data_IF_825892111984
#
_entry.id   IF_825892111984
#
_cell.length_a   1.000
_cell.length_b   1.000
_cell.length_c   1.000
_cell.angle_alpha   90.00
_cell.angle_beta   90.00
_cell.angle_gamma   90.00
#
_symmetry.space_group_name_H-M   'P 1'
#
loop_
_entity.id
_entity.type
_entity.pdbx_description
1 polymer ?
#
# COMPACT_ATOMS: atom_id res chain seq x y z
N UNK A 1 -22.91 5.14 8.58
CA UNK A 1 -22.49 5.41 9.54
C UNK A 1 -21.08 5.45 9.86
N UNK A 2 -20.99 6.62 10.28
CA UNK A 2 -19.60 6.89 10.38
C UNK A 2 -19.08 5.75 11.92
N UNK A 3 -18.06 5.17 11.47
CA UNK A 3 -17.57 4.44 12.63
C UNK A 3 -16.12 5.49 12.65
N UNK A 4 -16.38 6.57 14.01
CA UNK A 4 -14.83 7.13 14.47
C UNK A 4 -14.29 6.13 14.67
N UNK A 5 -12.92 6.28 14.38
CA UNK A 5 -11.79 5.47 15.19
C UNK A 5 -11.41 6.27 16.41
N UNK A 6 -11.84 5.21 17.97
CA UNK A 6 -11.27 6.36 19.00
C UNK A 6 -10.15 5.52 19.23
N UNK A 7 -9.42 6.47 18.98
CA UNK A 7 -7.73 6.48 19.95
C UNK A 7 -7.36 6.48 21.43
N UNK A 8 -7.51 5.97 22.08
CA UNK A 8 -7.47 5.67 23.11
C UNK A 8 -6.39 6.22 23.83
N UNK A 9 -6.25 7.36 24.44
CA UNK A 9 -4.74 7.89 25.24
C UNK A 9 -4.79 6.83 26.58
N UNK A 10 -3.23 6.16 26.16
CA UNK A 10 -3.35 5.29 27.82
C UNK A 10 -2.17 6.47 28.48
N UNK A 11 -2.81 6.57 29.45
CA UNK A 11 -2.20 7.17 30.73
C UNK A 11 -1.38 6.40 31.94
N UNK A 12 0.19 6.05 30.89
CA UNK A 12 1.44 5.67 31.99
C UNK A 12 1.72 6.88 32.55
N UNK A 13 2.05 6.87 33.92
CA UNK A 13 2.77 7.67 34.67
C UNK A 13 4.49 6.45 34.93
N UNK A 14 5.56 6.56 34.22
CA UNK A 14 6.57 5.98 34.67
C UNK A 14 7.92 7.26 33.79
N UNK A 15 8.05 7.45 34.77
CA UNK A 15 9.54 8.27 34.64
C UNK A 15 10.64 7.96 34.40
N UNK A 16 11.10 8.51 33.40
CA UNK A 16 12.39 7.65 32.72
C UNK A 16 13.35 9.32 32.47
N UNK A 17 14.53 9.74 32.89
CA UNK A 17 14.69 10.77 32.76
C UNK A 17 15.98 10.87 31.77
N UNK A 18 15.60 11.38 30.64
CA UNK A 18 16.80 11.48 29.18
C UNK A 18 16.87 12.98 29.05
N UNK A 19 18.06 13.45 29.32
CA UNK A 19 18.30 14.55 29.04
C UNK A 19 18.25 15.19 28.06
N UNK A 20 17.55 15.63 27.35
CA UNK A 20 17.47 16.64 26.06
C UNK A 20 17.52 18.23 26.35
N UNK A 21 17.94 18.78 25.31
CA UNK A 21 17.63 20.35 25.79
C UNK A 21 16.69 20.42 26.16
N UNK A 22 16.34 21.51 26.48
CA UNK A 22 14.69 21.98 27.07
C UNK A 22 14.48 22.34 26.30
N UNK A 23 12.58 21.69 26.24
CA UNK A 23 12.16 22.47 24.69
C UNK A 23 11.53 24.27 25.25
N UNK A 24 11.22 25.06 23.97
CA UNK A 24 11.04 26.03 24.02
C UNK A 24 9.68 25.93 24.64
N UNK A 25 9.34 27.14 25.29
CA UNK A 25 7.79 27.45 26.35
C UNK A 25 7.62 28.05 25.21
N UNK A 26 6.01 27.91 24.88
CA UNK A 26 5.25 28.80 24.18
C UNK A 26 3.78 29.03 25.18
N UNK A 27 3.42 30.14 25.68
CA UNK A 27 1.82 29.99 26.40
C UNK A 27 1.40 30.66 24.56
N UNK A 28 0.06 29.62 24.56
CA UNK A 28 -0.45 30.23 23.39
C UNK A 28 -1.90 30.33 23.48
N UNK A 29 -2.75 31.02 22.38
CA UNK A 29 -4.53 30.48 22.56
C UNK A 29 -4.08 29.21 21.66
N UNK A 30 -5.75 28.72 21.52
CA UNK A 30 -5.70 27.04 20.86
C UNK A 30 -5.43 27.70 19.44
N UNK A 31 -5.52 28.66 18.65
CA UNK A 31 -4.81 28.65 17.39
C UNK A 31 -3.46 28.74 17.61
N UNK A 32 -2.54 29.41 18.60
CA UNK A 32 -0.91 29.06 18.49
C UNK A 32 -0.41 28.18 18.97
N UNK A 33 -0.97 27.05 19.82
CA UNK A 33 -0.98 25.87 20.05
C UNK A 33 -1.14 24.74 18.98
N UNK A 34 -2.44 25.45 17.96
CA UNK A 34 -2.52 24.52 16.97
C UNK A 34 -1.53 24.31 15.90
N UNK A 35 -0.77 25.67 15.61
CA UNK A 35 0.56 26.15 15.04
C UNK A 35 1.84 26.11 15.48
N UNK A 36 2.12 25.56 17.08
CA UNK A 36 3.16 25.19 17.70
C UNK A 36 3.14 23.09 17.55
N UNK A 37 2.07 23.00 17.43
CA UNK A 37 1.79 21.48 17.19
C UNK A 37 1.99 21.29 15.93
N UNK A 38 1.49 21.79 14.82
CA UNK A 38 1.77 21.75 13.50
C UNK A 38 3.60 21.80 13.08
N UNK A 39 4.35 23.24 13.71
CA UNK A 39 5.34 23.06 13.34
C UNK A 39 6.61 22.10 13.88
N UNK A 40 5.77 21.55 15.35
CA UNK A 40 6.46 20.60 15.72
C UNK A 40 6.58 19.45 14.90
N UNK A 41 5.91 18.77 14.37
CA UNK A 41 5.33 18.17 13.60
C UNK A 41 6.12 17.95 12.14
N UNK A 42 5.90 19.24 11.71
CA UNK A 42 6.32 19.20 10.75
C UNK A 42 7.82 19.24 10.43
N UNK A 43 8.86 19.98 11.63
CA UNK A 43 10.42 19.66 12.21
C UNK A 43 10.52 18.21 12.65
N UNK A 44 9.86 17.21 12.75
CA UNK A 44 9.66 15.72 13.67
C UNK A 44 10.45 16.00 15.05
N UNK A 45 9.64 17.24 15.60
CA UNK A 45 10.60 17.06 17.04
C UNK A 45 10.12 15.78 17.59
N UNK A 46 10.37 15.01 18.34
CA UNK A 46 10.30 13.84 19.81
C UNK A 46 9.52 14.29 20.66
N UNK A 47 9.50 16.00 21.13
CA UNK A 47 8.54 16.29 22.15
C UNK A 47 8.18 18.13 21.83
N UNK A 48 7.47 18.24 22.34
CA UNK A 48 6.65 19.75 22.33
C UNK A 48 6.42 20.11 24.03
N UNK A 49 6.34 21.05 24.84
CA UNK A 49 5.92 21.47 25.74
C UNK A 49 5.38 23.32 25.30
N UNK A 50 4.24 22.84 26.09
CA UNK A 50 3.14 24.30 25.73
C UNK A 50 2.54 24.68 26.91
N UNK A 51 2.13 25.85 27.47
CA UNK A 51 1.46 26.17 28.37
C UNK A 51 0.04 26.64 27.84
N UNK A 52 -0.93 26.37 28.53
CA UNK A 52 -1.75 27.34 28.32
C UNK A 52 -3.01 28.04 29.54
N UNK A 53 -3.89 28.50 29.19
CA UNK A 53 -4.64 29.05 30.76
C UNK A 53 -5.60 27.70 31.28
N UNK A 54 -5.68 27.86 32.65
CA UNK A 54 -6.16 26.45 33.46
C UNK A 54 -7.30 26.35 32.57
N UNK A 55 -8.28 27.34 32.42
CA UNK A 55 -9.60 26.88 31.82
C UNK A 55 -9.34 26.36 30.24
N UNK A 56 -8.48 26.33 29.62
CA UNK A 56 -8.47 25.83 28.32
C UNK A 56 -8.99 24.30 28.34
N UNK A 57 -9.73 24.17 27.26
CA UNK A 57 -10.86 22.76 26.93
C UNK A 57 -9.98 21.85 25.88
N UNK A 58 -8.96 21.16 26.58
CA UNK A 58 -7.92 20.36 25.68
C UNK A 58 -8.49 19.29 25.23
N UNK A 59 -9.65 18.67 25.56
CA UNK A 59 -10.82 17.20 24.85
C UNK A 59 -11.14 17.77 23.71
N UNK A 60 -11.42 19.08 23.63
CA UNK A 60 -12.58 19.88 22.57
C UNK A 60 -11.37 20.10 21.30
N UNK A 61 -10.12 20.45 22.03
CA UNK A 61 -9.17 20.48 20.98
C UNK A 61 -8.07 19.54 20.53
N UNK A 62 -8.13 18.45 21.08
CA UNK A 62 -7.69 17.05 21.08
C UNK A 62 -8.61 16.16 19.82
N UNK A 63 -9.70 16.43 19.75
CA UNK A 63 -10.75 15.87 19.05
C UNK A 63 -10.80 16.70 17.72
N UNK A 64 -10.14 17.73 17.52
CA UNK A 64 -10.30 18.64 16.32
C UNK A 64 -8.85 18.81 15.67
N UNK A 65 -8.04 18.44 16.49
CA UNK A 65 -6.62 18.84 16.00
C UNK A 65 -6.17 17.73 14.71
N UNK A 66 -5.91 17.91 13.45
CA UNK A 66 -5.42 16.59 12.60
C UNK A 66 -3.67 16.41 12.99
N UNK A 67 -3.40 15.31 13.54
CA UNK A 67 -2.17 14.72 13.51
C UNK A 67 -1.37 13.87 12.23
N UNK A 68 -1.99 14.70 11.10
CA UNK A 68 -1.34 14.02 9.87
C UNK A 68 0.09 13.59 10.34
N UNK A 69 0.75 12.27 10.08
CA UNK A 69 2.14 12.03 9.51
C UNK A 69 2.31 11.66 10.86
N UNK A 70 1.76 11.18 11.99
CA UNK A 70 1.75 11.13 13.15
C UNK A 70 1.19 9.31 13.52
N UNK A 71 2.37 8.55 13.92
CA UNK A 71 1.52 7.46 14.09
C UNK A 71 0.98 7.01 15.86
N UNK A 72 1.60 7.78 16.61
CA UNK A 72 1.26 7.68 17.56
C UNK A 72 1.87 9.18 18.58
N UNK A 73 1.07 8.88 19.27
CA UNK A 73 1.36 10.57 20.32
C UNK A 73 0.54 10.17 21.85
N UNK A 74 1.50 10.88 22.39
CA UNK A 74 1.42 10.59 24.10
C UNK A 74 1.21 12.21 24.85
N UNK A 75 0.29 12.40 25.52
CA UNK A 75 0.06 13.43 26.16
C UNK A 75 -0.01 13.72 27.54
N UNK A 76 1.36 14.44 28.47
CA UNK A 76 1.13 14.35 29.83
C UNK A 76 0.67 15.96 30.35
N UNK A 77 0.03 15.97 30.93
CA UNK A 77 -1.03 17.25 31.15
C UNK A 77 -0.98 17.93 32.56
N UNK A 78 -0.25 18.80 33.35
CA UNK A 78 -0.67 19.13 34.36
C UNK A 78 -1.21 20.33 34.44
N UNK A 79 -2.36 20.49 35.31
CA UNK A 79 -2.75 22.05 35.84
C UNK A 79 -2.91 22.16 37.08
N UNK A 80 -2.58 23.67 36.97
CA UNK A 80 -2.30 24.73 38.38
C UNK A 80 -3.78 25.39 38.32
N UNK A 81 -3.60 26.12 39.46
CA UNK A 81 -4.82 27.54 39.63
C UNK A 81 -4.48 28.97 38.12
N UNK A 82 -3.38 28.47 37.38
CA UNK A 82 -3.06 29.48 36.41
C UNK A 82 -2.62 29.35 35.39
N UNK A 83 -2.59 27.78 34.86
CA UNK A 83 -1.86 27.49 33.69
C UNK A 83 -1.84 26.19 34.00
N UNK A 84 -2.01 25.73 32.37
CA UNK A 84 -2.36 24.14 31.97
C UNK A 84 -0.95 23.83 31.48
N UNK A 85 -0.16 23.24 31.97
CA UNK A 85 1.04 22.49 31.01
C UNK A 85 0.85 21.13 30.15
N UNK A 86 0.92 21.06 28.96
CA UNK A 86 0.99 20.14 28.46
C UNK A 86 2.34 19.38 27.88
N UNK A 87 2.86 18.68 27.92
CA UNK A 87 3.99 17.98 26.85
C UNK A 87 3.43 16.82 26.31
N UNK A 88 3.66 17.21 24.75
CA UNK A 88 3.58 16.20 23.42
C UNK A 88 4.77 15.39 23.33
N UNK A 89 4.54 14.25 22.89
CA UNK A 89 5.34 13.37 22.86
C UNK A 89 5.47 12.36 21.84
N UNK A 90 5.94 12.46 20.61
CA UNK A 90 5.63 11.97 18.67
C UNK A 90 6.05 10.63 18.43
N UNK A 91 5.12 9.84 18.23
CA UNK A 91 6.28 9.11 17.18
C UNK A 91 5.37 9.62 15.35
N UNK A 92 6.39 9.67 14.43
CA UNK A 92 6.48 9.54 13.16
C UNK A 92 5.85 8.26 12.43
N UNK A 93 4.65 8.34 11.60
CA UNK A 93 4.71 6.97 10.58
C UNK A 93 5.85 7.14 9.37
N UNK A 94 6.07 5.81 8.85
CA UNK A 94 7.16 5.33 8.33
C UNK A 94 7.69 6.20 7.40
N UNK A 95 6.28 6.35 6.40
CA UNK A 95 5.96 7.09 5.16
C UNK A 95 6.26 8.47 5.06
N UNK A 96 5.73 9.06 5.95
CA UNK A 96 5.92 10.47 6.29
C UNK A 96 7.23 10.73 6.66
N UNK A 97 8.02 10.27 7.64
CA UNK A 97 9.14 10.32 8.46
C UNK A 97 9.93 10.09 7.19
N UNK A 98 10.32 9.29 6.34
CA UNK A 98 11.36 8.80 4.98
C UNK A 98 11.07 9.51 4.05
N UNK A 99 9.45 10.34 3.77
CA UNK A 99 9.32 11.50 2.47
C UNK A 99 9.88 12.75 2.91
N UNK A 100 10.31 12.69 4.36
CA UNK A 100 10.60 14.41 4.75
C UNK A 100 12.31 13.70 4.90
N UNK A 101 12.86 12.57 4.96
CA UNK A 101 14.47 12.74 4.76
C UNK A 101 14.33 12.82 3.29
N UNK A 102 13.93 12.38 2.61
CA UNK A 102 13.68 12.78 1.04
C UNK A 102 13.68 13.74 0.22
N UNK A 103 13.05 14.92 1.20
CA UNK A 103 12.63 16.11 0.91
C UNK A 103 14.26 17.12 1.16
N UNK A 104 14.57 16.76 2.76
CA UNK A 104 15.60 17.25 3.65
C UNK A 104 16.11 16.22 4.29
N UNK A 105 17.56 15.98 3.65
CA UNK A 105 18.73 15.04 4.31
C UNK A 105 18.90 15.33 5.57
N UNK A 106 18.60 16.58 6.27
CA UNK A 106 18.77 16.75 8.23
C UNK A 106 18.14 16.14 8.36
N UNK A 107 16.96 15.75 7.74
CA UNK A 107 15.74 14.72 8.93
C UNK A 107 15.84 13.64 9.08
N UNK A 108 17.12 12.86 8.01
CA UNK A 108 17.81 11.58 8.20
C UNK A 108 18.52 11.26 10.04
N UNK A 109 18.79 12.03 10.13
CA UNK A 109 19.12 12.10 11.69
C UNK A 109 17.84 11.72 12.83
N UNK A 110 16.57 12.13 12.01
CA UNK A 110 15.59 12.52 13.03
C UNK A 110 14.76 11.17 12.81
N UNK A 111 15.17 10.24 11.93
CA UNK A 111 14.95 9.02 11.85
C UNK A 111 14.99 7.28 12.89
N UNK A 112 13.31 7.49 13.25
CA UNK A 112 13.77 5.98 14.28
C UNK A 112 14.96 4.93 13.29
N UNK A 113 15.51 3.60 14.58
CA UNK A 113 16.40 2.86 13.82
C UNK A 113 16.00 2.20 12.79
N UNK A 114 13.87 1.66 12.79
CA UNK A 114 13.53 0.90 11.78
C UNK A 114 13.51 1.60 10.64
N UNK A 115 12.99 3.10 10.44
CA UNK A 115 13.47 4.08 9.59
C UNK A 115 14.46 4.47 8.52
N UNK A 116 15.61 4.39 9.42
CA UNK A 116 16.92 4.91 8.53
C UNK A 116 17.27 3.29 7.94
N UNK A 117 16.86 2.12 8.62
CA UNK A 117 17.32 1.03 7.98
C UNK A 117 16.17 0.47 6.79
N UNK A 118 14.91 1.24 6.88
CA UNK A 118 14.21 0.81 5.37
C UNK A 118 14.90 2.02 4.36
N UNK A 119 15.23 2.86 4.99
CA UNK A 119 15.89 4.20 3.64
C UNK A 119 17.01 3.78 2.98
N UNK A 120 17.86 2.70 3.92
CA UNK A 120 19.76 3.04 3.41
C UNK A 120 18.83 1.49 2.58
N UNK A 121 18.47 0.59 3.06
CA UNK A 121 18.22 -0.95 2.15
C UNK A 121 17.44 -0.90 1.14
N UNK A 122 16.65 -0.15 0.84
CA UNK A 122 15.19 0.10 -0.15
C UNK A 122 16.53 1.48 -0.68
N UNK A 123 17.21 2.19 -0.60
CA UNK A 123 18.79 3.05 -1.45
C UNK A 123 19.44 1.62 -2.06
N UNK A 124 19.79 0.93 -0.93
CA UNK A 124 20.77 -0.24 -2.00
C UNK A 124 20.39 -1.01 -2.85
N UNK A 125 19.03 -1.60 -2.72
CA UNK A 125 17.88 -2.40 -3.43
C UNK A 125 17.96 -1.49 -4.60
N UNK A 126 17.46 -0.44 -4.66
CA UNK A 126 17.50 0.20 -6.13
C UNK A 126 18.35 0.10 -6.61
N UNK A 127 19.77 0.66 -6.17
CA UNK A 127 21.01 1.09 -6.57
C UNK A 127 21.59 -0.51 -7.44
N UNK A 128 21.11 -1.64 -7.01
CA UNK A 128 21.62 -2.41 -7.25
C UNK A 128 20.60 -3.55 -8.53
N UNK A 129 19.40 -3.24 -8.23
CA UNK A 129 18.97 -4.16 -8.68
C UNK A 129 18.04 -3.09 -10.01
N UNK A 130 17.86 -1.33 -10.10
CA UNK A 130 16.71 -0.88 -10.87
C UNK A 130 17.85 0.08 -11.56
N UNK A 131 18.55 -0.34 -13.31
CA UNK A 131 19.06 0.57 -13.63
C UNK A 131 18.39 1.70 -14.58
N UNK A 132 18.93 2.90 -13.72
CA UNK A 132 18.64 4.27 -14.40
C UNK A 132 18.04 4.15 -16.24
N UNK A 133 18.32 3.48 -16.64
CA UNK A 133 18.03 3.33 -18.07
C UNK A 133 16.43 2.65 -18.34
N UNK A 134 16.20 2.13 -17.38
CA UNK A 134 14.81 1.51 -17.87
C UNK A 134 13.75 2.84 -17.65
N UNK A 135 12.46 2.64 -18.20
CA UNK A 135 11.36 3.42 -18.11
C UNK A 135 10.62 3.37 -16.74
N UNK A 136 9.82 4.09 -16.84
CA UNK A 136 9.09 4.22 -15.24
C UNK A 136 8.25 3.32 -15.22
N UNK A 137 7.57 2.30 -16.01
CA UNK A 137 6.72 1.54 -16.31
C UNK A 137 7.65 0.06 -16.10
N UNK A 138 9.16 0.17 -16.71
CA UNK A 138 9.72 -0.88 -16.14
C UNK A 138 10.54 -0.96 -14.75
N UNK A 139 10.37 -0.16 -14.14
CA UNK A 139 10.83 0.01 -12.58
C UNK A 139 9.68 -0.68 -12.43
N UNK A 140 8.18 0.37 -12.27
CA UNK A 140 7.43 -0.43 -11.39
C UNK A 140 7.03 -1.54 -11.48
N UNK A 141 7.53 -2.00 -12.72
CA UNK A 141 6.79 -3.55 -13.16
C UNK A 141 7.99 -4.59 -12.20
N UNK A 142 9.33 -4.03 -11.70
CA UNK A 142 10.05 -4.94 -11.62
C UNK A 142 10.37 -4.73 -9.63
N UNK A 143 9.86 -3.60 -9.42
CA UNK A 143 8.90 -3.22 -8.16
C UNK A 143 7.95 -4.65 -7.46
N UNK A 144 6.95 -4.43 -8.26
CA UNK A 144 5.75 -5.45 -8.28
C UNK A 144 5.97 -6.23 -8.51
N UNK A 145 7.03 -7.31 -9.17
CA UNK A 145 6.93 -8.52 -9.36
C UNK A 145 8.07 -8.87 -8.12
N UNK A 146 8.87 -8.43 -7.76
CA UNK A 146 9.78 -8.31 -6.42
C UNK A 146 9.19 -8.55 -5.26
N UNK A 147 7.82 -7.40 -4.57
CA UNK A 147 7.05 -7.82 -4.03
C UNK A 147 5.68 -8.64 -3.50
N UNK A 148 5.51 -9.21 -4.96
CA UNK A 148 4.99 -10.35 -5.08
C UNK A 148 5.16 -11.76 -5.00
N UNK A 149 6.53 -11.72 -5.20
CA UNK A 149 7.37 -13.13 -4.83
C UNK A 149 8.03 -13.06 -3.60
N UNK A 150 8.49 -11.85 -2.59
CA UNK A 150 8.91 -11.80 -1.95
C UNK A 150 8.54 -11.47 -0.65
N UNK A 151 7.07 -11.36 -0.70
CA UNK A 151 5.83 -10.73 0.43
C UNK A 151 4.96 -11.73 0.36
N UNK A 152 4.74 -12.10 1.79
CA UNK A 152 3.22 -12.44 1.53
C UNK A 152 2.20 -12.17 2.60
N UNK A 153 0.76 -12.13 2.34
CA UNK A 153 0.26 -11.67 2.81
C UNK A 153 0.00 -12.10 4.98
N UNK A 154 -0.60 -11.19 5.83
CA UNK A 154 -0.70 -11.57 6.79
C UNK A 154 -2.06 -11.90 7.46
N UNK A 155 -2.34 -12.99 6.92
CA UNK A 155 -3.42 -13.17 6.88
C UNK A 155 -4.12 -13.37 8.76
N UNK A 156 -2.93 -13.62 9.73
CA UNK A 156 -3.43 -13.36 11.41
C UNK A 156 -3.32 -12.22 11.26
N UNK A 157 -2.85 -11.31 11.50
CA UNK A 157 -2.88 -9.36 11.47
C UNK A 157 -4.11 -9.20 10.97
N UNK A 158 -4.57 -9.65 9.63
CA UNK A 158 -5.88 -9.41 9.14
C UNK A 158 -7.22 -9.85 9.68
N UNK A 159 -7.01 -10.93 10.10
CA UNK A 159 -7.92 -11.79 11.26
C UNK A 159 -7.88 -10.70 12.49
N UNK A 160 -6.96 -10.64 13.04
CA UNK A 160 -7.30 -9.59 14.31
C UNK A 160 -8.15 -8.35 14.24
N UNK A 161 -7.61 -7.76 12.87
CA UNK A 161 -8.07 -6.22 12.62
C UNK A 161 -9.86 -6.49 12.62
N UNK A 162 -10.11 -7.34 11.53
CA UNK A 162 -11.35 -7.66 10.93
C UNK A 162 -12.18 -8.41 12.72
N UNK A 163 -11.61 -9.26 13.81
CA UNK A 163 -11.75 -9.15 14.67
C UNK A 163 -12.12 -8.11 16.13
N UNK A 164 -11.64 -7.09 15.42
CA UNK A 164 -11.30 -5.67 16.25
C UNK A 164 -10.31 -5.78 17.69
N UNK A 165 -9.69 -6.88 17.21
CA UNK A 165 -8.52 -6.97 17.95
C UNK A 165 -7.36 -5.80 17.56
N UNK A 166 -7.24 -4.95 18.91
CA UNK A 166 -6.10 -4.24 18.21
C UNK A 166 -4.74 -4.03 18.65
N UNK A 167 -3.63 -5.01 17.93
CA UNK A 167 -2.33 -5.19 18.21
C UNK A 167 -1.51 -3.97 18.60
N UNK A 168 -0.27 -4.39 19.87
CA UNK A 168 0.60 -2.85 19.65
C UNK A 168 1.64 -3.11 18.63
N UNK A 169 1.57 -4.32 17.86
CA UNK A 169 2.55 -5.03 16.87
C UNK A 169 2.12 -4.09 15.65
N UNK A 170 2.80 -2.70 15.61
CA UNK A 170 2.78 -2.20 14.10
C UNK A 170 3.11 -2.78 12.93
N UNK A 171 4.52 -3.96 12.96
CA UNK A 171 5.05 -4.03 12.02
C UNK A 171 4.56 -4.60 10.33
N UNK A 172 3.65 -5.38 10.50
CA UNK A 172 2.68 -5.52 9.52
C UNK A 172 2.49 -4.63 8.59
N UNK A 173 1.78 -3.58 8.70
CA UNK A 173 1.58 -2.43 8.49
C UNK A 173 2.31 -1.25 7.76
N UNK A 174 3.98 -2.29 7.37
CA UNK A 174 5.12 -0.72 7.72
C UNK A 174 5.72 -1.36 6.22
N UNK A 175 7.02 -0.67 5.55
CA UNK A 175 7.38 -1.16 4.63
C UNK A 175 8.61 -2.11 5.12
N UNK A 176 8.74 -2.16 6.69
CA UNK A 176 9.89 -2.72 7.32
C UNK A 176 9.45 -4.39 7.52
N UNK A 177 8.16 -4.47 7.78
CA UNK A 177 7.01 -5.73 8.02
C UNK A 177 7.55 -6.28 6.69
N UNK A 178 6.96 -5.69 5.27
CA UNK A 178 6.93 -6.26 4.00
C UNK A 178 8.55 -6.58 3.50
N UNK A 179 9.51 -5.84 3.76
CA UNK A 179 10.96 -6.03 3.21
C UNK A 179 11.55 -6.73 4.17
N UNK A 180 11.72 -6.87 5.44
CA UNK A 180 12.58 -7.71 6.28
C UNK A 180 11.79 -8.57 6.69
N UNK A 181 10.59 -8.87 7.41
CA UNK A 181 10.04 -10.26 7.48
C UNK A 181 9.39 -10.60 6.33
N UNK A 182 9.19 -10.17 5.59
CA UNK A 182 8.74 -11.44 4.31
C UNK A 182 7.01 -11.12 4.41
N UNK A 183 6.32 -10.37 5.10
CA UNK A 183 4.96 -10.11 5.41
C UNK A 183 4.19 -9.38 5.99
N UNK A 184 3.28 -8.85 5.83
CA UNK A 184 2.62 -7.29 5.71
C UNK A 184 0.86 -7.86 5.01
N UNK A 185 0.46 -6.69 5.63
CA UNK A 185 -1.17 -6.30 5.02
C UNK A 185 -1.16 -5.61 4.18
N UNK A 186 -2.23 -4.55 3.96
CA UNK A 186 -2.05 -4.39 2.50
C UNK A 186 -1.27 -2.68 2.06
N UNK A 187 -0.82 -2.11 3.75
CA UNK A 187 -0.74 -0.78 4.20
C UNK A 187 1.17 -1.02 3.94
N UNK A 188 0.79 -2.05 4.58
CA UNK A 188 2.88 -2.51 4.36
C UNK A 188 3.09 -2.79 3.00
N UNK A 189 2.19 -3.30 2.05
CA UNK A 189 2.84 -3.41 0.33
C UNK A 189 2.37 -2.05 0.90
N UNK A 190 1.68 -1.02 0.27
CA UNK A 190 1.60 0.04 -0.39
C UNK A 190 2.78 0.78 0.00
N UNK A 191 3.21 0.56 1.53
CA UNK A 191 4.34 1.66 2.22
C UNK A 191 5.55 1.14 1.47
N UNK A 192 5.62 0.12 1.14
CA UNK A 192 7.13 -0.61 0.72
C UNK A 192 7.48 -0.64 -0.87
N UNK A 193 6.16 -0.32 -1.45
CA UNK A 193 5.94 0.26 -2.89
C UNK A 193 6.36 1.58 -3.18
N UNK A 194 5.46 1.79 -2.00
CA UNK A 194 5.99 3.80 -2.05
C UNK A 194 7.09 3.99 -2.54
N UNK A 195 8.10 3.47 -1.07
CA UNK A 195 9.42 3.62 -0.38
C UNK A 195 10.04 3.47 -2.11
N UNK A 196 10.00 2.11 -2.16
CA UNK A 196 11.02 2.06 -3.33
C UNK A 196 10.80 2.69 -4.75
N UNK A 197 9.40 2.76 -5.21
CA UNK A 197 9.17 3.51 -6.46
C UNK A 197 9.43 5.46 -6.08
N UNK A 198 9.50 5.62 -5.49
CA UNK A 198 10.37 6.96 -4.71
C UNK A 198 11.65 7.29 -5.00
N UNK A 199 12.55 6.36 -4.75
CA UNK A 199 13.41 6.18 -4.53
C UNK A 199 13.70 5.93 -6.00
N UNK A 200 13.71 5.04 -6.68
CA UNK A 200 13.40 4.87 -8.40
C UNK A 200 13.45 6.07 -9.19
N UNK A 201 13.21 7.09 -8.54
CA UNK A 201 12.48 8.30 -9.35
C UNK A 201 10.75 8.46 -9.94
N UNK A 202 9.79 7.26 -9.13
CA UNK A 202 8.79 7.22 -9.94
C UNK A 202 7.83 8.26 -9.03
N UNK A 203 7.01 9.03 -9.49
CA UNK A 203 6.32 9.50 -8.49
C UNK A 203 4.89 8.50 -8.21
N UNK A 204 4.60 8.73 -7.15
CA UNK A 204 3.46 7.83 -6.51
C UNK A 204 2.87 8.34 -5.41
N UNK A 205 1.58 7.95 -4.87
CA UNK A 205 0.34 8.28 -4.54
C UNK A 205 0.56 6.98 -3.79
N UNK A 206 -0.07 6.42 -1.93
CA UNK A 206 -0.67 5.81 -1.47
C UNK A 206 -2.22 6.32 -1.56
N UNK A 207 -2.94 5.36 -1.94
CA UNK A 207 -4.22 5.52 -2.08
C UNK A 207 -4.87 4.55 -0.39
N UNK A 208 -6.10 5.05 0.06
CA UNK A 208 -6.67 4.26 1.24
C UNK A 208 -8.20 4.51 0.79
N UNK A 209 -8.76 3.44 1.23
CA UNK A 209 -10.64 3.09 1.07
C UNK A 209 -10.48 3.03 2.92
N UNK A 210 -11.95 2.74 3.19
CA UNK A 210 -11.71 1.99 4.53
C UNK A 210 -11.22 1.07 4.94
N UNK A 211 -11.15 0.00 4.31
CA UNK A 211 -10.69 -1.46 4.77
C UNK A 211 -9.52 -1.34 3.98
N UNK A 212 -8.92 -0.75 3.44
CA UNK A 212 -7.74 -0.80 1.85
C UNK A 212 -6.57 0.04 1.53
N UNK A 213 -5.36 -0.10 1.54
CA UNK A 213 -4.26 0.64 1.14
C UNK A 213 -3.80 0.02 -0.27
N UNK A 214 -3.46 0.60 -1.38
CA UNK A 214 -2.81 0.33 -2.67
C UNK A 214 -1.85 1.70 -3.26
N UNK A 215 -1.89 1.97 -4.37
CA UNK A 215 -0.89 2.76 -4.87
C UNK A 215 -1.29 3.14 -6.43
N UNK A 216 -1.17 4.78 -6.07
CA UNK A 216 -1.21 4.89 -7.69
C UNK A 216 -0.20 6.38 -7.60
N UNK A 217 0.33 5.21 -9.15
CA UNK A 217 1.52 5.48 -10.06
C UNK A 217 1.42 6.24 -11.31
N UNK A 218 2.62 7.30 -11.30
CA UNK A 218 2.43 7.70 -12.59
C UNK A 218 3.85 7.20 -13.60
N UNK A 219 2.80 7.28 -14.58
CA UNK A 219 3.65 6.63 -15.85
C UNK A 219 3.78 7.50 -16.99
N UNK A 220 4.70 8.63 -17.22
CA UNK A 220 4.77 9.34 -18.32
C UNK A 220 4.19 10.58 -17.75
N UNK A 221 2.81 10.89 -18.45
CA UNK A 221 2.30 11.61 -18.22
C UNK A 221 0.61 11.20 -17.84
N UNK A 222 0.52 9.99 -17.39
CA UNK A 222 -0.70 9.29 -17.12
C UNK A 222 -0.81 8.84 -15.42
N UNK A 223 -1.20 8.81 -14.74
CA UNK A 223 -1.19 8.07 -13.63
C UNK A 223 -2.12 6.50 -13.72
N UNK A 224 -1.97 5.55 -13.13
CA UNK A 224 -2.50 4.27 -12.57
C UNK A 224 -2.57 3.77 -11.19
N UNK A 225 -3.50 2.89 -11.15
CA UNK A 225 -3.85 2.03 -10.06
C UNK A 225 -2.77 0.68 -9.76
N UNK A 226 -2.01 0.35 -9.11
CA UNK A 226 -1.43 -0.63 -8.71
C UNK A 226 -1.78 -1.02 -6.79
N UNK A 227 -2.26 -2.39 -7.33
CA UNK A 227 -2.27 -3.01 -6.23
C UNK A 227 -1.33 -4.03 -5.77
N UNK A 228 -0.32 -4.35 -5.57
CA UNK A 228 0.51 -5.30 -5.20
C UNK A 228 -0.04 -6.14 -4.31
N UNK A 229 -0.48 -5.72 -2.99
CA UNK A 229 -1.26 -6.96 -2.16
C UNK A 229 -2.18 -7.56 -2.83
N UNK A 230 -3.28 -7.54 -3.89
CA UNK A 230 -3.80 -8.39 -4.49
C UNK A 230 -3.40 -9.28 -5.36
N UNK A 231 -2.58 -8.37 -6.23
CA UNK A 231 -1.73 -9.40 -7.42
C UNK A 231 -0.79 -10.29 -6.38
N UNK A 232 -0.34 -10.04 -5.39
CA UNK A 232 0.83 -11.04 -4.78
C UNK A 232 -0.28 -12.20 -4.17
N UNK A 233 -1.51 -11.97 -3.56
CA UNK A 233 -2.45 -12.76 -3.01
C UNK A 233 -3.01 -13.47 -4.29
N UNK A 234 -3.10 -13.56 -5.73
CA UNK A 234 -3.09 -13.91 -6.54
C UNK A 234 -1.83 -15.01 -7.55
N UNK A 235 -0.60 -14.29 -7.03
CA UNK A 235 0.32 -15.02 -7.04
C UNK A 235 0.67 -16.33 -6.72
N UNK A 236 0.58 -16.03 -4.73
CA UNK A 236 0.37 -17.16 -4.00
C UNK A 236 -0.44 -18.49 -4.66
N UNK A 237 -1.75 -18.28 -5.33
CA UNK A 237 -2.96 -18.66 -5.32
C UNK A 237 -2.55 -19.73 -6.95
N UNK A 238 -1.88 -19.33 -7.84
CA UNK A 238 -1.54 -19.61 -8.97
C UNK A 238 0.11 -20.22 -9.25
N UNK A 239 1.17 -19.58 -8.12
CA UNK A 239 2.38 -19.91 -8.46
C UNK A 239 2.83 -18.94 -9.41
N UNK A 240 2.47 -18.03 -10.16
CA UNK A 240 2.82 -16.94 -11.42
C UNK A 240 2.27 -15.72 -10.57
N UNK A 241 3.37 -14.98 -11.46
CA UNK A 241 3.49 -13.75 -11.03
C UNK A 241 2.17 -13.27 -11.59
N UNK A 242 0.83 -12.50 -11.09
CA UNK A 242 -0.42 -11.93 -11.61
C UNK A 242 -0.58 -10.37 -11.72
N UNK A 243 -0.98 -9.85 -12.62
CA UNK A 243 -0.81 -8.28 -12.63
C UNK A 243 -2.73 -7.77 -13.01
N UNK A 244 -3.79 -8.26 -12.41
CA UNK A 244 -5.09 -8.03 -12.35
C UNK A 244 -5.37 -7.57 -12.01
N UNK A 245 -4.31 -6.81 -10.88
CA UNK A 245 -4.70 -5.13 -10.72
C UNK A 245 -3.31 -3.95 -10.67
N UNK A 246 -2.57 -4.31 -11.61
CA UNK A 246 -1.70 -3.70 -12.30
C UNK A 246 -1.72 -2.71 -13.40
N UNK A 247 -1.63 -1.07 -12.90
CA UNK A 247 -2.15 -0.33 -13.66
C UNK A 247 -3.48 -0.23 -14.51
N UNK A 248 -4.11 -0.20 -13.54
CA UNK A 248 -5.68 -0.11 -13.65
C UNK A 248 -6.41 1.43 -13.69
N UNK A 249 -7.21 1.70 -14.25
CA UNK A 249 -8.01 2.88 -14.52
C UNK A 249 -8.49 3.38 -12.99
N UNK A 250 -9.16 4.34 -12.82
CA UNK A 250 -10.08 4.47 -12.15
C UNK A 250 -11.77 3.75 -12.04
N UNK A 251 -11.95 3.45 -13.06
CA UNK A 251 -13.50 2.99 -13.28
C UNK A 251 -12.99 1.50 -13.65
N UNK A 252 -11.91 0.98 -13.23
CA UNK A 252 -11.65 -0.36 -13.38
C UNK A 252 -11.32 -0.82 -11.59
N UNK A 253 -10.75 0.08 -11.33
CA UNK A 253 -10.02 -0.42 -9.29
C UNK A 253 -11.27 0.01 -8.79
N UNK A 254 -12.06 0.73 -9.05
CA UNK A 254 -13.62 1.19 -8.37
C UNK A 254 -14.80 0.17 -8.55
N UNK A 255 -14.44 -0.96 -9.33
CA UNK A 255 -15.46 -1.89 -9.47
C UNK A 255 -15.47 -3.15 -8.23
N UNK A 256 -14.35 -2.97 -7.52
CA UNK A 256 -14.31 -3.62 -6.31
C UNK A 256 -14.42 -2.63 -5.23
N UNK A 257 -15.25 -3.10 -4.54
CA UNK A 257 -16.01 -2.84 -3.13
C UNK A 257 -14.93 -2.10 -2.30
N UNK A 258 -13.61 -2.51 -2.47
CA UNK A 258 -12.56 -2.58 -1.22
C UNK A 258 -11.60 -1.19 -1.83
N UNK A 259 -11.80 -0.91 -2.70
CA UNK A 259 -11.54 0.20 -3.30
C UNK A 259 -12.06 1.43 -4.08
N UNK A 260 -12.57 1.59 -2.98
CA UNK A 260 -13.20 2.74 -3.26
C UNK A 260 -12.57 4.04 -1.99
N UNK A 261 -11.69 4.81 -3.11
CA UNK A 261 -10.97 5.96 -2.47
C UNK A 261 -11.79 7.15 -1.64
N UNK A 262 -10.32 7.36 -0.23
CA UNK A 262 -11.13 8.23 0.59
C UNK A 262 -10.39 9.65 0.69
N UNK A 263 -9.19 9.13 -0.07
CA UNK A 263 -8.30 10.35 0.05
C UNK A 263 -8.74 11.36 -0.96
N UNK A 264 -8.63 12.72 -0.64
CA UNK A 264 -9.34 14.24 -1.34
C UNK A 264 -7.90 14.12 -2.24
N UNK A 265 -7.93 14.83 -3.57
CA UNK A 265 -7.33 15.33 -4.18
C UNK A 265 -6.34 14.54 -4.87
N UNK A 266 -5.99 13.38 -5.20
CA UNK A 266 -5.70 12.23 -5.99
C UNK A 266 -6.17 12.78 -7.63
N UNK A 267 -4.85 12.70 -8.25
CA UNK A 267 -4.74 12.94 -10.05
C UNK A 267 -5.82 11.79 -10.56
N UNK A 268 -6.65 11.95 -11.39
CA UNK A 268 -7.16 10.48 -12.16
C UNK A 268 -6.16 10.00 -12.84
N UNK A 269 -6.75 8.95 -12.72
CA UNK A 269 -5.96 7.13 -13.47
C UNK A 269 -7.25 7.20 -14.78
N UNK A 270 -7.23 7.71 -15.58
CA UNK A 270 -8.32 7.33 -17.04
C UNK A 270 -7.42 6.78 -18.37
N UNK A 271 -6.16 6.28 -17.81
CA UNK A 271 -5.76 5.79 -19.32
C UNK A 271 -5.31 3.87 -18.79
N UNK A 272 -5.83 3.11 -20.13
CA UNK A 272 -5.42 1.78 -20.13
C UNK A 272 -3.90 1.66 -21.19
N UNK A 273 -3.50 2.50 -21.30
CA UNK A 273 -1.71 2.97 -21.89
C UNK A 273 -0.81 1.59 -21.37
N UNK A 274 -0.89 1.42 -20.21
CA UNK A 274 -0.22 0.85 -19.49
C UNK A 274 -0.79 -1.03 -18.46
N UNK A 275 -1.69 -0.71 -18.90
CA UNK A 275 -2.59 -2.31 -18.82
C UNK A 275 -1.40 -3.48 -19.16
N UNK A 276 -1.42 -4.17 -18.64
CA UNK A 276 -0.87 -4.90 -18.70
C UNK A 276 -1.08 -6.38 -20.00
N UNK A 277 -2.20 -6.75 -20.11
CA UNK A 277 -3.15 -7.42 -20.53
C UNK A 277 -3.75 -6.47 -22.06
N UNK A 278 -4.06 -5.51 -22.03
CA UNK A 278 -4.21 -5.11 -23.16
C UNK A 278 -3.21 -4.41 -23.93
N UNK A 279 -1.90 -4.20 -23.50
CA UNK A 279 -1.01 -4.17 -24.38
C UNK A 279 -0.09 -5.73 -24.74
N UNK A 280 -0.28 -6.12 -23.90
CA UNK A 280 0.18 -7.52 -24.38
C UNK A 280 -0.68 -8.80 -25.74
N UNK A 281 -2.17 -7.91 -25.91
CA UNK A 281 -3.21 -8.72 -26.55
C UNK A 281 -3.21 -9.82 -25.70
N UNK A 282 -3.83 -10.06 -24.56
CA UNK A 282 -4.13 -11.08 -23.57
C UNK A 282 -5.58 -10.70 -22.91
N UNK A 283 -6.53 -9.55 -23.55
CA UNK A 283 -7.57 -9.30 -23.58
C UNK A 283 -8.58 -10.11 -24.49
N UNK A 284 -9.52 -10.72 -23.94
CA UNK A 284 -10.51 -11.48 -24.48
C UNK A 284 -12.37 -10.62 -24.22
N UNK A 285 -12.96 -10.32 -25.66
CA UNK A 285 -14.17 -9.64 -25.23
C UNK A 285 -15.13 -11.31 -25.15
N UNK A 286 -15.02 -12.07 -26.07
CA UNK A 286 -16.07 -13.63 -25.94
C UNK A 286 -14.80 -15.06 -25.90
N UNK A 287 -15.59 -15.68 -25.87
CA UNK A 287 -14.95 -17.27 -25.76
C UNK A 287 -13.83 -17.22 -27.01
N UNK A 288 -14.27 -17.05 -28.23
CA UNK A 288 -13.55 -17.36 -29.09
C UNK A 288 -11.75 -16.34 -29.20
N UNK A 289 -11.90 -15.34 -28.76
CA UNK A 289 -10.94 -14.56 -28.02
C UNK A 289 -10.11 -15.09 -26.88
N UNK A 290 -10.88 -16.01 -26.08
CA UNK A 290 -10.40 -16.75 -25.41
C UNK A 290 -9.68 -17.97 -25.44
N UNK A 291 -10.65 -18.85 -26.57
CA UNK A 291 -9.82 -19.76 -27.33
C UNK A 291 -8.58 -19.80 -28.12
N UNK A 292 -8.42 -18.00 -29.02
CA UNK A 292 -7.16 -17.73 -29.39
C UNK A 292 -6.17 -17.64 -28.58
N UNK A 293 -6.49 -16.45 -28.23
CA UNK A 293 -5.50 -16.54 -27.08
C UNK A 293 -4.82 -17.77 -25.86
N UNK A 294 -5.67 -18.63 -25.88
CA UNK A 294 -4.71 -20.04 -24.58
C UNK A 294 -4.52 -20.71 -25.70
N UNK A 295 -5.05 -20.75 -26.87
CA UNK A 295 -4.27 -21.76 -27.80
C UNK A 295 -2.65 -20.89 -28.41
N UNK A 296 -2.50 -20.10 -28.30
CA UNK A 296 -1.03 -19.19 -29.02
C UNK A 296 -0.32 -19.14 -28.16
N UNK A 297 -0.80 -18.72 -26.76
CA UNK A 297 -0.01 -18.67 -25.69
C UNK A 297 0.54 -20.14 -25.31
N UNK A 298 -0.02 -21.34 -25.54
CA UNK A 298 0.10 -22.75 -25.50
C UNK A 298 1.46 -22.95 -26.58
N UNK A 299 0.51 -22.76 -27.87
CA UNK A 299 1.97 -22.99 -28.83
C UNK A 299 3.01 -22.33 -28.43
N UNK A 300 3.10 -21.22 -28.00
CA UNK A 300 4.48 -20.67 -27.66
C UNK A 300 5.04 -21.06 -27.10
N UNK A 301 4.50 -22.09 -25.54
CA UNK A 301 5.51 -22.58 -24.85
C UNK A 301 4.69 -22.49 -23.34
N UNK A 302 3.88 -21.55 -23.63
CA UNK A 302 3.50 -20.87 -21.79
C UNK A 302 2.61 -21.84 -21.37
N UNK A 303 2.61 -22.12 -20.34
CA UNK A 303 2.00 -22.88 -19.38
C UNK A 303 0.70 -22.62 -18.09
N UNK A 304 1.36 -21.31 -17.56
CA UNK A 304 0.20 -20.20 -17.15
C UNK A 304 -0.12 -19.48 -17.53
N UNK A 305 -1.35 -18.93 -18.14
CA UNK A 305 -1.82 -18.05 -18.80
C UNK A 305 -3.06 -17.42 -18.55
N UNK A 306 -1.98 -16.04 -18.40
CA UNK A 306 -3.57 -15.22 -18.03
C UNK A 306 -3.74 -14.52 -18.72
N UNK A 307 -5.11 -13.80 -19.04
CA UNK A 307 -5.92 -13.09 -19.76
C UNK A 307 -6.62 -12.02 -18.97
N UNK A 308 -6.95 -10.86 -19.23
CA UNK A 308 -8.72 -10.22 -19.21
C UNK A 308 -9.58 -10.55 -20.16
N UNK A 309 -10.93 -10.62 -19.79
CA UNK A 309 -11.80 -10.94 -19.93
C UNK A 309 -12.89 -9.60 -19.43
N UNK A 310 -13.31 -9.04 -20.51
CA UNK A 310 -14.09 -8.07 -20.71
C UNK A 310 -15.48 -8.53 -20.31
N UNK A 311 -16.11 -7.57 -19.31
CA UNK A 311 -17.59 -7.52 -19.06
C UNK A 311 -17.93 -8.64 -18.25
N UNK A 312 -17.11 -9.69 -17.62
CA UNK A 312 -17.48 -10.66 -16.74
C UNK A 312 -18.24 -11.11 -16.17
N UNK A 313 -19.07 -9.81 -15.42
CA UNK A 313 -20.42 -9.83 -15.04
C UNK A 313 -21.62 -10.17 -16.37
N UNK A 314 -21.48 -9.99 -17.51
CA UNK A 314 -22.37 -10.29 -18.67
C UNK A 314 -21.95 -12.07 -18.99
N UNK A 315 -20.77 -12.02 -18.83
CA UNK A 315 -20.49 -13.37 -19.58
C UNK A 315 -21.10 -14.68 -18.46
N UNK A 316 -22.29 -15.07 -18.63
CA UNK A 316 -22.73 -16.48 -18.36
C UNK A 316 -22.14 -17.08 -18.69
N UNK A 317 -20.93 -17.40 -18.87
CA UNK A 317 -19.69 -19.00 -18.92
C UNK A 317 -20.00 -19.87 -18.14
N UNK A 318 -20.03 -21.15 -18.21
CA UNK A 318 -19.16 -22.17 -17.77
C UNK A 318 -18.24 -22.47 -17.90
N UNK A 319 -16.80 -21.92 -16.80
CA UNK A 319 -16.12 -21.98 -17.51
C UNK A 319 -15.01 -23.31 -17.58
N UNK A 320 -15.52 -24.22 -16.83
CA UNK A 320 -15.51 -25.66 -16.67
C UNK A 320 -15.77 -26.33 -18.06
N UNK A 321 -17.49 -26.23 -18.88
CA UNK A 321 -17.52 -26.76 -20.23
C UNK A 321 -16.84 -25.96 -21.28
N UNK A 322 -16.42 -24.25 -20.84
CA UNK A 322 -16.09 -23.77 -21.99
C UNK A 322 -14.31 -23.33 -22.41
N UNK A 323 -13.85 -24.23 -21.34
CA UNK A 323 -12.44 -24.51 -21.37
C UNK A 323 -12.41 -26.62 -21.82
N UNK A 324 -12.95 -26.63 -21.96
CA UNK A 324 -12.84 -28.16 -22.63
C UNK A 324 -12.25 -28.29 -23.78
N UNK A 325 -11.76 -27.55 -24.65
CA UNK A 325 -10.94 -27.31 -25.78
C UNK A 325 -9.86 -27.46 -25.52
N UNK A 326 -8.88 -27.12 -24.02
CA UNK A 326 -7.81 -27.12 -24.01
C UNK A 326 -7.60 -28.71 -23.72
N UNK A 327 -8.24 -29.04 -23.27
CA UNK A 327 -7.75 -31.05 -23.49
C UNK A 327 -7.15 -31.35 -25.12
N UNK A 328 -7.45 -30.68 -26.43
CA UNK A 328 -6.78 -30.96 -27.94
C UNK A 328 -5.62 -30.44 -27.85
N UNK A 329 -5.35 -29.05 -27.01
CA UNK A 329 -4.03 -28.57 -26.95
C UNK A 329 -2.62 -29.39 -27.04
N UNK A 330 -2.00 -29.75 -28.11
CA UNK A 330 -0.73 -30.22 -28.00
C UNK A 330 0.55 -29.58 -28.62
N UNK A 331 0.98 -28.82 -27.53
CA UNK A 331 1.89 -28.03 -28.07
C UNK A 331 3.36 -28.89 -27.80
N UNK A 332 4.40 -28.52 -29.05
CA UNK A 332 5.33 -29.20 -29.49
C UNK A 332 5.68 -30.58 -29.05
N UNK A 333 3.74 -31.19 -29.04
CA UNK A 333 3.64 -32.88 -29.51
C UNK A 333 3.35 -33.30 -28.26
N UNK A 334 3.54 -32.71 -26.93
CA UNK A 334 2.85 -33.03 -25.70
C UNK A 334 1.40 -32.45 -25.60
N UNK A 335 0.93 -33.82 -24.79
CA UNK A 335 -0.48 -33.45 -24.19
C UNK A 335 -0.91 -32.92 -23.31
N UNK A 336 -1.77 -32.32 -22.92
CA UNK A 336 -2.27 -31.16 -21.95
C UNK A 336 -2.81 -32.80 -21.35
N UNK A 337 -2.07 -33.12 -19.61
CA UNK A 337 -2.32 -33.97 -18.77
C UNK A 337 -3.21 -33.70 -17.61
N UNK A 338 -3.72 -32.52 -17.45
CA UNK A 338 -4.22 -31.80 -16.88
C UNK A 338 -4.44 -30.37 -16.81
N UNK A 339 -5.64 -29.70 -16.20
CA UNK A 339 -5.40 -28.25 -16.18
C UNK A 339 -6.46 -28.23 -14.93
N UNK A 340 -5.78 -26.74 -14.28
CA UNK A 340 -6.50 -25.67 -13.43
C UNK A 340 -7.12 -24.25 -14.07
N UNK A 341 -8.25 -23.91 -13.52
CA UNK A 341 -8.31 -22.51 -13.82
C UNK A 341 -8.92 -21.92 -12.55
N UNK A 342 -8.39 -20.04 -12.54
CA UNK A 342 -9.11 -19.24 -11.62
C UNK A 342 -10.08 -18.62 -12.64
N UNK A 343 -11.69 -18.52 -12.41
CA UNK A 343 -12.38 -17.83 -12.93
C UNK A 343 -12.41 -16.14 -12.54
N UNK A 344 -12.71 -15.63 -14.07
CA UNK A 344 -13.44 -14.17 -13.99
C UNK A 344 -14.23 -14.13 -12.21
N UNK A 345 -14.31 -13.28 -11.35
CA UNK A 345 -15.45 -13.06 -10.63
C UNK A 345 -16.08 -11.97 -9.84
N UNK A 346 -16.62 -11.64 -8.58
CA UNK A 346 -16.73 -10.70 -8.49
C UNK A 346 -15.75 -9.55 -7.99
N UNK A 347 -14.31 -10.00 -8.12
CA UNK A 347 -13.32 -9.34 -7.36
C UNK A 347 -12.22 -9.30 -8.08
N UNK A 348 -12.40 -9.77 -9.65
CA UNK A 348 -11.12 -10.04 -10.51
C UNK A 348 -11.50 -9.90 -11.99
N UNK A 349 -11.14 -9.41 -12.82
CA UNK A 349 -11.29 -9.50 -14.34
C UNK A 349 -10.69 -10.33 -15.24
N UNK A 350 -9.88 -10.92 -14.89
CA UNK A 350 -8.72 -12.48 -15.21
C UNK A 350 -9.36 -13.04 -15.00
N UNK A 351 -8.88 -14.46 -16.21
CA UNK A 351 -8.85 -15.94 -16.40
C UNK A 351 -7.67 -16.28 -16.00
N UNK A 352 -7.33 -17.30 -15.18
CA UNK A 352 -5.88 -17.41 -15.52
C UNK A 352 -6.13 -19.22 -15.70
N UNK A 353 -5.23 -19.95 -16.63
CA UNK A 353 -5.33 -21.44 -16.67
C UNK A 353 -4.02 -21.85 -16.85
N UNK A 354 -3.81 -22.63 -16.01
CA UNK A 354 -2.65 -23.20 -15.51
C UNK A 354 -2.47 -25.06 -16.29
N UNK A 355 -1.24 -25.21 -16.85
CA UNK A 355 -1.65 -26.49 -17.96
C UNK A 355 0.21 -27.52 -17.82
N UNK A 356 -0.67 -28.77 -17.17
CA UNK A 356 0.44 -29.60 -16.50
C UNK A 356 0.62 -30.45 -17.83
N UNK A 357 1.47 -30.35 -18.51
CA UNK A 357 1.70 -30.93 -19.43
C UNK A 357 2.54 -32.85 -19.32
N UNK A 358 2.37 -33.64 -20.33
CA UNK A 358 2.87 -35.05 -20.23
C UNK A 358 3.90 -35.22 -21.10
#
# INVERSE_FOLDING_TARGET
MLNRFKIYAVVFLTALFIAFAPPAEVSASAGELADALRTAIENMDGSLTVYEDADFDLDAFVEEFDFAGVSKWELNSARSQRDLRMVWDFAYNEVYAIRKALEDASFEQKLSPRQAQVLSECRAFVKKNIPDKLTDYEKEKLIHDYLCVNVSFDEETEEERLSGIISDDITPYTAYGALFNGTAVCEGYANAAWVLLTLSGVENHIVNSDTHAWNLVKLGSRYCHLDVTWDSSETDLTGTIQYTYFNLTDEQMTRYPEHQPVNAGLPPADSEAYNMYFNSGMRAGNLADVERIITAACEAGERNISLWVDDHLTFDYDWQRDLQFVWDLTPGGNYVESFMFVEPGADRDTLTVILYMR
#
